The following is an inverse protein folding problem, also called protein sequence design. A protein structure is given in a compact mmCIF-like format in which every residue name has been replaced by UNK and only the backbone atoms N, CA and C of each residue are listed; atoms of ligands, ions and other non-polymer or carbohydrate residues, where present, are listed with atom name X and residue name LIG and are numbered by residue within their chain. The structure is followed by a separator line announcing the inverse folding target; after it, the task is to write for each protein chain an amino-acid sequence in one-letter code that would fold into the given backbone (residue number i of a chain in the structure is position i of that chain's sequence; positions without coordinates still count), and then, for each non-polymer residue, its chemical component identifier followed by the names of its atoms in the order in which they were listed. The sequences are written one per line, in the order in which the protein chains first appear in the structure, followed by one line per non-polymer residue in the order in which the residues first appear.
data_IF_620472204389
#
_entry.id   IF_620472204389
#
_cell.length_a   1.000
_cell.length_b   1.000
_cell.length_c   1.000
_cell.angle_alpha   90.00
_cell.angle_beta   90.00
_cell.angle_gamma   90.00
#
_symmetry.space_group_name_H-M   'P 1'
#
loop_
_entity.id
_entity.type
_entity.pdbx_description
1 polymer ?
#
# COMPACT_ATOMS: atom_id res chain seq x y z
N UNK A 1 -19.64 1.97 -11.47
CA UNK A 1 -20.48 2.26 -10.31
C UNK A 1 -18.95 2.21 -9.17
N UNK A 2 -19.36 3.54 -8.04
CA UNK A 2 -18.34 3.69 -6.96
C UNK A 2 -19.28 3.33 -6.52
N UNK A 3 -18.25 2.74 -5.65
CA UNK A 3 -18.88 1.60 -4.34
C UNK A 3 -18.71 2.98 -2.94
N UNK A 4 -18.30 4.24 -3.38
CA UNK A 4 -18.65 5.14 -2.70
C UNK A 4 -19.38 5.76 -3.21
N UNK A 5 -21.18 6.39 -2.42
CA UNK A 5 -21.39 7.71 -3.00
C UNK A 5 -20.58 8.66 -2.19
N UNK A 6 -20.57 10.09 -3.47
CA UNK A 6 -20.52 11.26 -3.00
C UNK A 6 -20.88 11.70 -1.62
N UNK A 7 -21.94 11.26 -0.93
CA UNK A 7 -22.09 11.93 0.35
C UNK A 7 -21.77 11.02 1.39
N UNK A 8 -21.12 9.77 0.82
CA UNK A 8 -20.22 9.02 1.90
C UNK A 8 -19.04 9.65 1.91
N UNK A 9 -18.45 9.74 1.01
CA UNK A 9 -17.19 10.71 1.04
C UNK A 9 -16.81 11.83 1.69
N UNK A 10 -17.90 12.81 1.46
CA UNK A 10 -17.58 13.90 1.71
C UNK A 10 -18.29 13.87 3.79
N UNK A 11 -18.83 12.90 4.37
CA UNK A 11 -19.06 12.63 5.49
C UNK A 11 -17.86 12.01 6.03
N UNK A 12 -16.95 11.15 5.41
CA UNK A 12 -16.03 10.35 5.76
C UNK A 12 -14.76 11.58 6.36
N UNK A 13 -14.81 12.21 5.25
CA UNK A 13 -13.85 13.66 4.69
C UNK A 13 -13.89 14.28 6.02
N UNK A 14 -15.16 15.09 6.67
CA UNK A 14 -15.12 15.75 7.63
C UNK A 14 -15.21 14.90 8.98
N UNK A 15 -15.38 13.38 9.02
CA UNK A 15 -14.96 13.01 10.03
C UNK A 15 -13.70 12.79 10.56
N UNK A 16 -12.52 12.60 9.28
CA UNK A 16 -11.32 12.62 9.47
C UNK A 16 -10.48 14.00 9.93
N UNK A 17 -11.36 15.38 9.00
CA UNK A 17 -10.87 16.31 9.39
C UNK A 17 -11.30 16.98 11.54
N UNK A 18 -12.39 16.59 11.66
CA UNK A 18 -12.81 16.99 13.06
C UNK A 18 -12.06 15.89 14.06
N UNK A 19 -11.03 14.98 14.22
CA UNK A 19 -10.39 14.14 14.78
C UNK A 19 -9.10 15.00 15.39
N UNK A 20 -8.59 14.58 16.27
CA UNK A 20 -7.40 14.91 16.80
C UNK A 20 -6.46 14.59 16.23
N UNK A 21 -4.83 15.50 15.44
CA UNK A 21 -4.20 14.81 15.25
C UNK A 21 -3.18 13.21 15.19
N UNK A 22 -3.07 13.18 16.83
CA UNK A 22 -2.86 11.72 17.19
C UNK A 22 -3.87 10.66 16.76
N UNK A 23 -4.96 10.88 16.88
CA UNK A 23 -6.36 10.00 16.49
C UNK A 23 -6.11 9.76 15.35
N UNK A 24 -6.08 10.61 14.56
CA UNK A 24 -5.87 10.72 12.63
C UNK A 24 -4.47 9.98 11.97
N UNK A 25 -3.65 10.03 12.85
CA UNK A 25 -2.36 9.36 12.80
C UNK A 25 -2.27 7.98 12.68
N UNK A 26 -2.85 7.81 13.89
CA UNK A 26 -2.77 6.37 14.16
C UNK A 26 -4.16 5.95 13.38
N UNK A 27 -5.01 6.27 12.80
CA UNK A 27 -5.58 5.56 11.53
C UNK A 27 -5.36 5.44 10.21
N UNK A 28 -4.54 6.70 10.09
CA UNK A 28 -3.19 6.51 9.02
C UNK A 28 -2.03 5.90 9.14
N UNK A 29 -1.84 5.14 10.09
CA UNK A 29 -0.84 4.33 10.10
C UNK A 29 -1.08 2.52 9.88
N UNK A 30 -2.67 2.93 10.69
CA UNK A 30 -3.46 1.59 10.34
C UNK A 30 -3.97 1.02 9.30
N UNK A 31 -4.79 2.03 8.16
CA UNK A 31 -4.93 1.72 6.95
C UNK A 31 -3.82 1.61 6.02
N UNK A 32 -2.45 2.57 6.41
CA UNK A 32 -0.96 2.17 5.30
C UNK A 32 -0.54 0.70 5.69
N UNK A 33 -0.60 0.20 6.86
CA UNK A 33 -0.34 -1.46 7.16
C UNK A 33 -1.32 -2.21 6.24
N UNK A 34 -2.83 -2.30 6.77
CA UNK A 34 -3.53 -2.82 5.85
C UNK A 34 -3.55 -2.87 4.39
N UNK A 35 -3.28 -1.83 3.70
CA UNK A 35 -3.01 -1.56 1.99
C UNK A 35 -1.56 -2.78 1.95
N UNK A 36 -0.34 -2.16 2.92
CA UNK A 36 0.39 -3.18 2.12
C UNK A 36 0.85 -4.66 2.05
N UNK A 37 0.00 -5.06 3.87
CA UNK A 37 -0.93 -6.43 3.52
C UNK A 37 -1.57 -6.98 2.75
N UNK A 38 -2.90 -6.17 1.98
CA UNK A 38 -3.38 -6.64 0.93
C UNK A 38 -2.78 -6.55 -0.33
N UNK A 39 -1.74 -6.04 -0.29
CA UNK A 39 -1.30 -5.66 -1.62
C UNK A 39 0.22 -7.05 -1.33
N UNK A 40 0.64 -7.05 -0.60
CA UNK A 40 1.37 -8.24 -0.41
C UNK A 40 0.79 -9.34 -0.86
N UNK A 41 -0.68 -9.87 -0.27
CA UNK A 41 -0.89 -10.82 -0.60
C UNK A 41 -1.50 -10.83 -2.10
N UNK A 42 -1.51 -10.01 -2.70
CA UNK A 42 -2.41 -10.19 -3.86
C UNK A 42 -0.77 -10.65 -4.89
N UNK A 43 -0.07 -10.16 -4.42
CA UNK A 43 1.35 -10.16 -5.37
C UNK A 43 1.52 -11.59 -4.89
N UNK A 44 1.60 -12.47 -3.89
CA UNK A 44 1.86 -13.64 -4.00
C UNK A 44 0.85 -14.49 -4.17
N UNK A 45 -0.18 -14.47 -4.57
CA UNK A 45 -1.49 -15.17 -5.58
C UNK A 45 -0.94 -14.81 -6.89
N UNK A 46 -0.61 -13.71 -7.14
CA UNK A 46 -0.05 -13.72 -8.76
C UNK A 46 1.21 -14.20 -8.54
N UNK A 47 1.95 -14.66 -8.42
CA UNK A 47 3.47 -14.72 -8.60
C UNK A 47 3.94 -15.82 -7.47
N UNK A 48 3.34 -17.33 -7.47
CA UNK A 48 3.37 -17.66 -6.36
C UNK A 48 4.73 -18.95 -6.35
N UNK A 49 5.34 -18.42 -7.48
CA UNK A 49 6.67 -18.98 -7.95
C UNK A 49 7.88 -18.09 -7.38
N UNK A 50 7.60 -16.66 -7.04
CA UNK A 50 8.74 -15.92 -6.70
C UNK A 50 9.20 -15.96 -5.41
N UNK A 51 10.59 -16.21 -4.93
CA UNK A 51 10.69 -16.51 -3.80
C UNK A 51 10.88 -14.90 -2.70
N UNK A 52 10.19 -15.17 -1.75
CA UNK A 52 10.26 -13.81 -1.41
C UNK A 52 11.13 -12.90 -0.74
N UNK A 53 12.26 -12.54 -1.18
CA UNK A 53 12.86 -11.69 -2.12
C UNK A 53 12.46 -10.31 -3.12
N UNK A 54 12.36 -11.36 -3.99
CA UNK A 54 11.52 -10.87 -5.20
C UNK A 54 10.59 -10.39 -4.89
N UNK A 55 9.59 -10.95 -4.23
CA UNK A 55 8.56 -10.21 -3.97
C UNK A 55 8.48 -9.16 -3.38
N UNK A 56 9.00 -9.17 -2.08
CA UNK A 56 9.31 -7.90 -1.35
C UNK A 56 9.99 -6.85 -2.04
N UNK A 57 10.79 -6.89 -3.28
CA UNK A 57 11.52 -5.76 -3.96
C UNK A 57 10.13 -5.52 -4.54
N UNK A 58 9.35 -6.16 -5.78
CA UNK A 58 8.51 -5.79 -6.05
C UNK A 58 7.21 -4.88 -5.53
N UNK A 59 7.10 -5.77 -4.24
CA UNK A 59 6.19 -5.09 -3.24
C UNK A 59 6.97 -3.32 -2.80
N UNK A 60 8.30 -3.17 -2.59
CA UNK A 60 8.67 -1.86 -2.50
C UNK A 60 8.81 -0.93 -4.15
N UNK A 61 8.53 -1.27 -4.73
CA UNK A 61 8.24 -1.16 -6.41
C UNK A 61 6.66 -0.51 -6.25
N UNK A 62 5.98 -1.35 -5.89
CA UNK A 62 4.40 -0.61 -5.68
C UNK A 62 4.06 -0.21 -5.07
N UNK A 63 4.49 0.20 -3.78
CA UNK A 63 4.27 1.09 -2.59
C UNK A 63 5.25 2.43 -2.60
N UNK A 64 6.43 2.36 -3.58
CA UNK A 64 7.41 3.31 -3.66
C UNK A 64 7.68 3.95 -5.02
N UNK A 65 7.14 3.24 -5.72
CA UNK A 65 7.21 3.30 -7.72
C UNK A 65 9.07 3.02 -7.83
N UNK A 66 9.28 3.08 -8.85
CA UNK A 66 10.68 2.16 -9.63
C UNK A 66 11.39 2.58 -8.88
N UNK A 67 11.60 4.35 -8.88
CA UNK A 67 12.29 5.24 -8.69
C UNK A 67 13.44 5.10 -7.86
N UNK A 68 12.49 4.55 -6.41
CA UNK A 68 12.79 5.26 -4.84
C UNK A 68 12.75 3.38 -4.88
N UNK A 69 12.20 2.35 -4.96
CA UNK A 69 12.62 1.15 -4.97
C UNK A 69 14.10 0.71 -5.69
N UNK A 70 14.15 1.20 -6.65
CA UNK A 70 16.00 1.38 -7.15
C UNK A 70 16.64 1.97 -6.08
N UNK A 71 16.65 2.75 -5.90
CA UNK A 71 17.56 3.97 -4.69
C UNK A 71 17.83 2.79 -3.69
N UNK A 72 16.62 2.57 -3.09
CA UNK A 72 16.20 1.87 -1.22
C UNK A 72 16.76 0.17 -1.40
N UNK A 73 16.32 -0.49 -2.58
CA UNK A 73 16.84 -1.86 -2.74
C UNK A 73 17.60 -2.48 -3.56
N UNK A 74 17.77 -1.29 -4.79
CA UNK A 74 18.91 -1.39 -5.59
C UNK A 74 18.28 -2.24 -7.07
N UNK A 75 18.80 -2.54 -7.96
CA UNK A 75 18.05 -2.94 -9.49
C UNK A 75 17.71 -3.90 -9.01
N UNK A 76 16.41 -4.16 -9.38
CA UNK A 76 15.18 -5.48 -9.70
C UNK A 76 16.21 -6.41 -10.43
N UNK A 77 16.74 -7.79 -10.36
CA UNK A 77 17.29 -8.58 -10.96
C UNK A 77 16.02 -9.23 -11.17
N UNK A 78 15.83 -9.72 -12.44
CA UNK A 78 14.71 -10.99 -12.67
C UNK A 78 15.49 -11.90 -13.35
N UNK A 79 15.75 -12.79 -12.33
CA UNK A 79 16.31 -14.17 -12.76
C UNK A 79 15.14 -15.09 -13.65
N UNK A 80 14.74 -15.03 -14.38
CA UNK A 80 14.14 -15.48 -15.89
C UNK A 80 14.95 -16.64 -16.38
#
# INVERSE_FOLDING_TARGET
MNDTSSTAEAMRLRALQAMTPQRRLGLALGWSQSVRELTRSSLHQQHPELPPQELHRLLAERLLGKELAQKAYGPFINHV
#
